data_IF_234441677960
#
_entry.id   IF_234441677960
#
_cell.length_a   1.000
_cell.length_b   1.000
_cell.length_c   1.000
_cell.angle_alpha   90.00
_cell.angle_beta   90.00
_cell.angle_gamma   90.00
#
_symmetry.space_group_name_H-M   'P 1'
#
loop_
_entity.id
_entity.type
_entity.pdbx_description
1 polymer ?
#
# COMPACT_ATOMS: atom_id res chain seq x y z
N UNK A 1 36.97 54.64 -35.60
CA UNK A 1 35.94 54.73 -36.57
C UNK A 1 36.04 52.62 -36.80
N UNK A 2 34.75 52.54 -36.88
CA UNK A 2 34.23 51.09 -37.19
C UNK A 2 34.14 50.02 -36.04
N UNK A 3 32.89 49.78 -35.47
CA UNK A 3 32.06 48.64 -34.93
C UNK A 3 32.00 47.65 -35.56
N UNK A 4 32.33 46.56 -34.49
CA UNK A 4 30.54 45.34 -35.04
C UNK A 4 31.11 44.40 -33.80
N UNK A 5 30.17 43.59 -33.08
CA UNK A 5 30.07 42.97 -32.27
C UNK A 5 30.12 41.42 -33.14
N UNK A 6 30.20 40.28 -32.72
CA UNK A 6 29.89 38.66 -32.51
C UNK A 6 30.69 38.47 -31.27
N UNK A 7 29.02 37.61 -30.75
CA UNK A 7 29.27 36.57 -29.75
C UNK A 7 29.26 35.41 -30.66
N UNK A 8 30.09 34.43 -30.35
CA UNK A 8 30.21 33.22 -30.69
C UNK A 8 30.82 32.42 -29.33
N UNK A 9 30.10 31.31 -28.96
CA UNK A 9 30.85 30.25 -28.80
C UNK A 9 31.87 29.41 -28.56
N UNK A 10 31.73 29.05 -27.32
CA UNK A 10 32.23 27.73 -26.86
C UNK A 10 31.90 27.31 -25.40
N UNK A 11 31.38 26.34 -25.34
CA UNK A 11 30.61 25.31 -24.06
C UNK A 11 30.64 25.39 -23.00
N UNK A 12 28.86 25.43 -22.93
CA UNK A 12 28.75 25.80 -21.31
C UNK A 12 28.97 23.65 -20.96
N UNK A 13 29.70 23.79 -19.62
CA UNK A 13 29.82 22.23 -19.38
C UNK A 13 28.85 22.26 -18.32
N UNK A 14 28.35 21.25 -19.19
CA UNK A 14 27.61 19.76 -18.18
C UNK A 14 26.20 20.39 -17.48
N UNK A 15 25.57 20.23 -18.10
CA UNK A 15 24.18 19.63 -17.61
C UNK A 15 24.18 18.41 -17.12
N UNK A 16 24.29 18.04 -15.82
CA UNK A 16 23.72 17.19 -14.74
C UNK A 16 22.86 17.45 -13.89
N UNK A 17 22.15 16.77 -13.29
CA UNK A 17 21.24 17.24 -12.29
C UNK A 17 19.77 17.90 -12.06
N UNK A 18 19.29 18.32 -13.33
CA UNK A 18 17.70 18.41 -13.53
C UNK A 18 16.82 17.95 -14.34
N UNK A 19 16.87 16.74 -13.91
CA UNK A 19 16.16 15.79 -14.24
C UNK A 19 15.43 14.67 -13.29
N UNK A 20 15.01 15.14 -12.60
CA UNK A 20 14.81 14.28 -11.40
C UNK A 20 13.44 15.43 -11.27
N UNK A 21 12.61 15.98 -11.83
CA UNK A 21 11.37 16.49 -11.81
C UNK A 21 10.18 15.62 -10.93
N UNK A 22 10.16 15.54 -10.07
CA UNK A 22 9.23 15.17 -9.03
C UNK A 22 7.98 15.58 -9.41
N UNK A 23 7.03 14.78 -10.24
CA UNK A 23 6.15 15.05 -10.68
C UNK A 23 5.23 15.50 -9.16
N UNK A 24 5.26 16.78 -9.15
CA UNK A 24 4.08 17.28 -7.59
C UNK A 24 2.95 17.14 -8.94
N UNK A 25 2.35 15.90 -8.52
CA UNK A 25 0.91 15.95 -9.21
C UNK A 25 0.07 17.11 -8.46
N UNK A 26 -0.47 18.07 -8.49
CA UNK A 26 -1.37 18.64 -8.03
C UNK A 26 -2.66 18.56 -7.69
N UNK A 27 -2.80 17.68 -6.79
CA UNK A 27 -4.05 16.56 -6.63
C UNK A 27 -4.96 18.50 -6.36
N UNK A 28 -6.20 18.50 -7.49
CA UNK A 28 -7.19 19.58 -6.74
C UNK A 28 -7.99 18.98 -5.80
N UNK A 29 -8.24 19.76 -4.65
CA UNK A 29 -8.98 19.41 -3.69
C UNK A 29 -10.21 18.16 -4.04
N UNK A 30 -10.82 18.49 -4.49
CA UNK A 30 -11.60 17.41 -5.03
C UNK A 30 -11.35 15.49 -5.27
N UNK A 31 -9.53 15.74 -5.85
CA UNK A 31 -9.35 14.83 -6.05
C UNK A 31 -8.84 14.12 -5.25
N UNK A 32 -8.20 14.74 -3.85
CA UNK A 32 -7.54 14.40 -2.80
C UNK A 32 -8.96 13.52 -2.07
N UNK A 33 -9.87 14.14 -2.50
CA UNK A 33 -11.31 13.55 -1.69
C UNK A 33 -11.52 12.17 -1.95
N UNK A 34 -11.72 12.22 -3.11
CA UNK A 34 -11.55 10.88 -4.39
C UNK A 34 -10.90 10.16 -4.02
N UNK A 35 -9.72 10.13 -3.97
CA UNK A 35 -7.95 9.15 -3.85
C UNK A 35 -8.59 9.05 -2.25
N UNK A 36 -8.98 9.55 -1.19
CA UNK A 36 -8.69 9.56 0.31
C UNK A 36 -10.15 8.18 0.42
N UNK A 37 -10.95 8.66 -0.10
CA UNK A 37 -12.10 7.86 -0.22
C UNK A 37 -12.30 6.37 -0.89
N UNK A 38 -11.46 6.08 -2.03
CA UNK A 38 -11.02 5.09 -2.94
C UNK A 38 -9.85 4.36 -2.06
N UNK A 39 -9.07 5.10 -1.35
CA UNK A 39 -7.80 4.71 -0.11
C UNK A 39 -8.84 4.04 0.89
N UNK A 40 -10.15 4.20 1.51
CA UNK A 40 -10.04 4.26 2.51
C UNK A 40 -11.57 2.40 2.56
N UNK A 41 -12.14 2.67 1.23
CA UNK A 41 -12.81 1.48 0.14
C UNK A 41 -11.90 0.35 0.29
N UNK A 42 -10.55 0.59 -0.70
CA UNK A 42 -9.54 0.11 -0.73
C UNK A 42 -9.09 -0.98 1.04
N UNK A 43 -9.18 0.12 1.86
CA UNK A 43 -8.45 -0.24 3.31
C UNK A 43 -10.02 -1.13 4.31
N UNK A 44 -11.31 -1.26 4.23
CA UNK A 44 -12.49 -1.29 4.31
C UNK A 44 -12.35 -3.07 3.67
N UNK A 45 -11.98 -3.16 2.47
CA UNK A 45 -12.14 -4.71 1.52
C UNK A 45 -10.61 -5.20 1.92
N UNK A 46 -9.71 -4.44 2.13
CA UNK A 46 -8.61 -5.24 3.06
C UNK A 46 -9.20 -5.98 4.55
N UNK A 47 -9.45 -4.98 5.34
CA UNK A 47 -9.98 -5.83 6.58
C UNK A 47 -10.75 -6.80 6.69
N UNK A 48 -12.18 -6.39 5.32
CA UNK A 48 -13.03 -7.97 5.01
C UNK A 48 -12.55 -9.40 4.65
N UNK A 49 -11.54 -8.40 3.81
CA UNK A 49 -10.44 -10.01 3.32
C UNK A 49 -9.62 -10.54 4.61
N UNK A 50 -8.96 -9.90 5.26
CA UNK A 50 -8.22 -10.81 6.44
C UNK A 50 -9.10 -11.08 7.83
N UNK A 51 -10.33 -10.34 7.97
CA UNK A 51 -11.44 -11.11 8.84
C UNK A 51 -12.15 -12.60 7.96
N UNK A 52 -12.17 -12.59 7.01
CA UNK A 52 -12.48 -13.64 6.37
C UNK A 52 -10.97 -14.95 6.49
N UNK A 53 -10.27 -14.37 5.75
CA UNK A 53 -8.97 -15.04 6.07
C UNK A 53 -9.20 -16.14 7.15
N UNK A 54 -9.16 -15.29 9.05
CA UNK A 54 -8.84 -15.93 9.78
C UNK A 54 -9.77 -16.66 10.15
N UNK A 55 -11.18 -16.61 10.02
CA UNK A 55 -12.59 -17.42 9.92
C UNK A 55 -11.92 -18.75 8.79
N UNK A 56 -11.89 -18.07 7.93
CA UNK A 56 -11.41 -19.55 7.25
C UNK A 56 -10.13 -20.25 7.40
N UNK A 57 -9.07 -20.35 8.49
CA UNK A 57 -7.81 -21.03 8.68
C UNK A 57 -8.65 -21.56 10.12
N UNK A 58 -8.87 -20.46 11.09
CA UNK A 58 -10.00 -21.51 12.17
C UNK A 58 -11.44 -22.25 12.31
N UNK A 59 -11.20 -22.37 11.19
CA UNK A 59 -12.73 -22.87 11.38
C UNK A 59 -12.53 -25.02 11.69
N UNK A 60 -13.48 -24.85 12.76
CA UNK A 60 -13.05 -26.18 12.91
C UNK A 60 -14.87 -26.80 12.72
N UNK A 61 -14.46 -28.15 12.04
CA UNK A 61 -15.55 -29.00 11.84
C UNK A 61 -16.94 -28.96 12.88
N UNK A 62 -16.89 -28.97 13.87
CA UNK A 62 -18.42 -29.04 14.89
C UNK A 62 -18.91 -28.01 14.87
N UNK A 63 -18.87 -26.57 14.25
CA UNK A 63 -19.49 -25.55 13.73
C UNK A 63 -20.14 -25.87 12.62
N UNK A 64 -20.52 -27.04 11.99
CA UNK A 64 -20.99 -27.75 10.93
C UNK A 64 -21.89 -28.66 11.44
N UNK A 65 -22.93 -28.92 10.76
CA UNK A 65 -24.22 -30.03 10.94
C UNK A 65 -23.89 -31.51 10.38
N UNK A 66 -22.54 -30.91 9.58
CA UNK A 66 -21.98 -32.32 8.50
C UNK A 66 -21.32 -31.88 7.11
N UNK A 67 -20.82 -33.08 6.77
CA UNK A 67 -19.35 -32.93 5.85
C UNK A 67 -19.31 -31.76 5.05
N UNK A 68 -20.70 -31.83 4.16
CA UNK A 68 -21.20 -31.24 3.08
C UNK A 68 -21.50 -29.96 3.69
N UNK A 69 -22.32 -29.17 4.98
CA UNK A 69 -21.64 -27.80 4.82
C UNK A 69 -20.79 -27.14 5.76
N UNK A 70 -20.10 -27.51 6.40
CA UNK A 70 -18.38 -27.90 6.28
C UNK A 70 -17.65 -27.68 5.29
N UNK A 71 -18.15 -28.33 3.96
CA UNK A 71 -17.15 -27.68 2.80
C UNK A 71 -17.93 -26.56 2.64
N UNK A 72 -19.34 -26.18 1.84
CA UNK A 72 -19.72 -25.12 1.85
C UNK A 72 -19.29 -23.78 2.43
N UNK A 73 -19.39 -24.14 3.55
CA UNK A 73 -18.79 -22.40 4.51
C UNK A 73 -17.35 -22.07 4.25
N UNK A 74 -16.73 -23.32 4.18
CA UNK A 74 -15.37 -23.71 3.57
C UNK A 74 -14.79 -22.80 2.20
N UNK A 75 -15.93 -23.05 1.40
CA UNK A 75 -15.69 -22.53 -0.03
C UNK A 75 -15.86 -21.08 0.10
N UNK A 76 -17.11 -20.88 0.73
CA UNK A 76 -17.97 -19.36 1.14
C UNK A 76 -16.72 -18.51 1.26
N UNK A 77 -16.01 -18.83 2.95
CA UNK A 77 -14.75 -17.91 3.59
C UNK A 77 -13.66 -18.10 2.90
N UNK A 78 -13.40 -18.82 2.17
CA UNK A 78 -12.36 -18.92 0.65
C UNK A 78 -12.52 -17.71 0.10
N UNK A 79 -13.62 -17.87 -0.63
CA UNK A 79 -14.30 -16.96 -1.65
C UNK A 79 -13.89 -15.52 -1.12
N UNK A 80 -15.01 -14.68 0.09
CA UNK A 80 -14.59 -14.22 0.84
C UNK A 80 -13.29 -13.91 1.37
N UNK A 81 -12.28 -14.50 1.42
CA UNK A 81 -10.58 -14.12 1.43
C UNK A 81 -9.95 -13.85 0.35
N UNK A 82 -10.44 -14.85 -1.04
CA UNK A 82 -8.99 -14.95 -1.88
C UNK A 82 -10.30 -14.11 -3.25
N UNK A 83 -11.41 -13.45 -3.08
CA UNK A 83 -12.13 -13.03 -4.10
C UNK A 83 -11.47 -13.20 -5.57
N UNK A 84 -11.85 -14.50 -6.17
CA UNK A 84 -11.68 -14.94 -7.44
C UNK A 84 -12.59 -14.02 -8.26
N UNK A 85 -13.09 -13.22 -8.20
CA UNK A 85 -14.13 -12.33 -8.70
C UNK A 85 -13.55 -10.93 -9.33
N UNK A 86 -12.53 -10.93 -8.32
CA UNK A 86 -11.78 -9.49 -8.48
C UNK A 86 -9.94 -9.57 -8.61
N UNK A 87 -9.48 -10.63 -8.00
CA UNK A 87 -8.49 -10.96 -8.24
C UNK A 87 -7.73 -11.89 -9.37
N UNK A 88 -6.94 -11.76 -10.28
CA UNK A 88 -5.96 -12.86 -11.25
C UNK A 88 -5.71 -13.96 -9.94
N UNK A 89 -5.21 -15.03 -10.95
CA UNK A 89 -4.83 -16.22 -10.03
C UNK A 89 -3.60 -16.22 -9.43
N UNK A 90 -2.67 -15.18 -10.11
CA UNK A 90 -1.36 -14.86 -9.90
C UNK A 90 -1.26 -13.61 -8.44
N UNK A 91 -2.38 -12.78 -8.43
CA UNK A 91 -2.57 -12.04 -7.66
C UNK A 91 -2.88 -12.83 -6.41
N UNK A 92 -3.98 -13.97 -6.33
CA UNK A 92 -4.69 -15.16 -5.61
C UNK A 92 -3.08 -15.77 -4.87
N UNK A 93 -2.06 -16.35 -5.71
CA UNK A 93 -0.52 -16.37 -4.99
C UNK A 93 -0.04 -16.10 -4.57
N UNK A 94 0.04 -14.60 -5.06
CA UNK A 94 0.90 -13.27 -3.94
C UNK A 94 0.44 -13.26 -2.75
N UNK A 95 -1.18 -13.80 -2.56
CA UNK A 95 -1.62 -13.29 -1.24
C UNK A 95 -1.48 -14.13 -0.29
N UNK A 96 -1.44 -15.89 -0.98
CA UNK A 96 -0.65 -16.52 0.04
C UNK A 96 0.69 -16.87 -0.21
N UNK A 97 1.32 -16.45 -0.58
CA UNK A 97 3.04 -16.27 -0.27
C UNK A 97 2.76 -15.12 0.71
N UNK A 98 1.87 -14.34 0.76
CA UNK A 98 2.05 -12.87 2.17
C UNK A 98 2.10 -13.54 2.93
N UNK A 99 0.62 -14.54 3.17
CA UNK A 99 0.54 -15.04 4.29
C UNK A 99 1.01 -16.09 4.62
N UNK A 100 1.93 -16.47 4.38
CA UNK A 100 2.88 -18.00 4.69
C UNK A 100 4.09 -17.12 4.80
N UNK A 101 4.81 -15.50 4.27
CA UNK A 101 5.87 -15.06 4.86
C UNK A 101 5.58 -14.12 6.11
N UNK A 102 4.38 -13.69 6.04
CA UNK A 102 4.45 -13.15 7.25
C UNK A 102 4.05 -14.39 8.55
N UNK A 103 3.92 -15.67 8.50
CA UNK A 103 3.71 -16.76 9.49
C UNK A 103 5.25 -17.23 9.79
N UNK A 104 6.19 -17.10 8.90
CA UNK A 104 7.72 -16.83 9.11
C UNK A 104 8.43 -16.00 10.13
N UNK A 105 8.07 -15.07 9.77
CA UNK A 105 8.55 -13.63 10.27
C UNK A 105 9.38 -13.90 11.60
N UNK A 106 10.16 -13.62 11.93
CA UNK A 106 11.04 -13.18 13.46
C UNK A 106 10.09 -12.30 14.16
N UNK A 107 10.22 -12.89 15.61
CA UNK A 107 8.96 -11.91 16.39
C UNK A 107 9.22 -10.81 16.49
N UNK A 108 10.50 -10.13 16.01
CA UNK A 108 11.09 -8.51 16.26
C UNK A 108 10.23 -7.86 14.56
N UNK A 109 10.21 -8.35 13.76
CA UNK A 109 9.57 -8.06 12.58
C UNK A 109 8.05 -8.25 12.14
N UNK A 110 7.88 -9.65 13.18
CA UNK A 110 6.53 -9.43 13.60
C UNK A 110 5.36 -8.52 13.98
N UNK A 111 6.64 -7.76 14.85
CA UNK A 111 6.12 -6.74 15.92
C UNK A 111 6.35 -4.98 15.03
N UNK A 112 7.04 -5.31 14.24
CA UNK A 112 7.36 -3.81 13.20
C UNK A 112 6.26 -4.08 12.43
N UNK A 113 5.58 -5.16 11.36
CA UNK A 113 4.43 -4.88 10.78
C UNK A 113 3.02 -4.31 11.52
N UNK A 114 3.16 -4.97 12.63
CA UNK A 114 2.01 -4.81 13.70
C UNK A 114 1.92 -3.03 14.12
N UNK A 115 3.57 -2.78 14.35
CA UNK A 115 3.31 -1.02 14.54
C UNK A 115 3.23 -0.15 13.20
N UNK A 116 3.48 -0.24 12.06
CA UNK A 116 3.05 0.07 10.99
C UNK A 116 1.38 0.14 10.41
N UNK A 117 1.27 -1.18 10.39
CA UNK A 117 -0.63 -1.00 10.71
C UNK A 117 -1.12 -0.33 11.39
N UNK A 118 -0.96 -0.32 12.64
CA UNK A 118 -1.53 0.57 13.80
C UNK A 118 -1.23 2.07 13.52
N UNK A 119 0.15 2.29 12.76
CA UNK A 119 0.45 3.67 12.59
C UNK A 119 -0.40 4.13 11.33
N UNK A 120 -0.66 3.15 10.28
CA UNK A 120 -1.63 3.43 9.47
C UNK A 120 -2.96 4.08 9.50
N UNK A 121 -3.37 2.95 10.63
CA UNK A 121 -4.66 3.70 11.18
C UNK A 121 -4.89 5.29 12.50
N UNK A 122 -3.70 5.47 12.62
CA UNK A 122 -3.64 6.87 13.09
C UNK A 122 -3.44 8.15 12.37
N UNK A 123 -3.10 7.62 11.07
CA UNK A 123 -3.22 8.52 10.12
C UNK A 123 -4.49 9.32 9.39
N UNK A 124 -5.52 8.44 9.85
CA UNK A 124 -7.32 9.01 9.62
C UNK A 124 -7.49 10.14 10.64
N UNK A 125 -6.74 10.77 11.85
CA UNK A 125 -7.73 11.70 12.81
C UNK A 125 -6.59 12.37 13.02
N UNK A 126 -6.74 13.54 12.64
CA UNK A 126 -6.36 14.94 12.73
C UNK A 126 -5.11 15.56 12.89
N UNK A 127 -4.83 16.85 12.31
CA UNK A 127 -3.64 18.02 12.50
C UNK A 127 -2.40 17.09 11.46
N UNK A 128 -2.49 18.62 10.70
CA UNK A 128 -1.06 18.78 9.76
C UNK A 128 0.36 18.73 10.76
N UNK A 129 1.34 18.12 9.96
CA UNK A 129 2.56 18.27 10.64
C UNK A 129 3.57 18.74 9.53
N UNK A 130 3.96 19.26 9.07
CA UNK A 130 4.88 20.26 8.33
C UNK A 130 6.53 19.37 8.98
N UNK A 131 6.78 17.98 8.40
CA UNK A 131 8.14 17.73 9.31
C UNK A 131 9.00 18.94 8.40
N UNK A 132 9.77 19.12 9.45
CA UNK A 132 11.52 20.46 8.95
C UNK A 132 12.75 19.13 9.43
N UNK A 133 12.96 18.40 8.40
CA UNK A 133 14.62 18.28 8.44
C UNK A 133 15.39 19.25 9.10
N UNK A 134 15.63 19.13 10.38
CA UNK A 134 16.85 20.07 10.75
C UNK A 134 17.81 19.55 10.57
N UNK A 135 18.55 20.08 9.98
CA UNK A 135 20.47 19.78 9.38
C UNK A 135 21.16 20.16 10.82
N UNK A 136 21.33 19.04 11.52
CA UNK A 136 22.33 19.16 12.48
C UNK A 136 24.11 19.10 11.75
N UNK A 137 24.86 20.01 12.16
CA UNK A 137 25.55 20.04 11.79
C UNK A 137 27.14 20.15 12.86
N UNK A 138 28.13 19.28 13.05
CA UNK A 138 28.66 19.04 13.57
C UNK A 138 30.03 18.20 12.95
#
# INVERSE_FOLDING_TARGET
MARESKESAALDAQSAEDQMGLLVIKVEEEDASAFAEEARVRSSLVQGSEHSRQRFRGFRYPEAEGPREALSRLRELCRLWLRPEMHSKEQILELLVLEQFLTILPGDLQTWVREQQAASRERGGGGGAVGVFGEAAG
#
